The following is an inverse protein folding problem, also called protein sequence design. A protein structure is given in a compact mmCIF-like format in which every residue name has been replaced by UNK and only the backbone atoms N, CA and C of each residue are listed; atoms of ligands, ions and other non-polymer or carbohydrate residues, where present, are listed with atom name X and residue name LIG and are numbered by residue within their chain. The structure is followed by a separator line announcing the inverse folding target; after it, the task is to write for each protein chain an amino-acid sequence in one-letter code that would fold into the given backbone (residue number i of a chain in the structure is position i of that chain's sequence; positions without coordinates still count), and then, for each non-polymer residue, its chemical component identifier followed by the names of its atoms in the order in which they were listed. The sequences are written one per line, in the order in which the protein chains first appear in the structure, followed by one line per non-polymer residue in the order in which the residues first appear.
data_IF_251903433296
#
_entry.id   IF_251903433296
#
_cell.length_a   1.000
_cell.length_b   1.000
_cell.length_c   1.000
_cell.angle_alpha   90.00
_cell.angle_beta   90.00
_cell.angle_gamma   90.00
#
_symmetry.space_group_name_H-M   'P 1'
#
loop_
_entity.id
_entity.type
_entity.pdbx_description
1 polymer ?
#
# COMPACT_ATOMS: atom_id res chain seq x y z
N UNK A 1 13.05 -11.86 -12.64
CA UNK A 1 12.92 -12.45 -11.21
C UNK A 1 10.95 -12.64 -11.68
N UNK A 2 10.41 -13.31 -12.44
CA UNK A 2 9.28 -13.48 -12.38
C UNK A 2 9.21 -15.64 -12.52
N UNK A 3 10.08 -15.91 -12.96
CA UNK A 3 10.61 -17.60 -13.18
C UNK A 3 10.71 -17.91 -12.43
N UNK A 4 11.42 -17.19 -11.10
CA UNK A 4 11.96 -17.61 -9.86
C UNK A 4 11.32 -17.77 -8.49
N UNK A 5 11.55 -18.78 -8.00
CA UNK A 5 10.10 -19.09 -6.61
C UNK A 5 10.45 -18.08 -5.75
N UNK A 6 10.16 -17.34 -5.21
CA UNK A 6 9.99 -16.62 -3.99
C UNK A 6 10.31 -16.22 -2.73
N UNK A 7 10.40 -17.77 -2.70
CA UNK A 7 11.06 -18.42 -1.11
C UNK A 7 12.18 -18.71 -1.29
N UNK A 8 12.71 -19.14 -3.06
CA UNK A 8 14.11 -19.83 -2.98
C UNK A 8 15.74 -18.58 -3.09
N UNK A 9 16.68 -19.48 -2.37
CA UNK A 9 17.94 -18.41 -2.25
C UNK A 9 18.27 -17.70 -3.93
N UNK A 10 17.82 -18.67 -4.79
CA UNK A 10 18.81 -17.39 -6.33
C UNK A 10 17.65 -16.57 -6.55
N UNK A 11 16.33 -16.15 -6.09
CA UNK A 11 15.64 -15.21 -5.70
C UNK A 11 16.70 -13.72 -4.68
N UNK A 12 16.84 -14.11 -3.78
CA UNK A 12 18.08 -12.85 -3.22
C UNK A 12 18.93 -12.96 -3.60
N UNK A 13 19.46 -13.42 -4.34
CA UNK A 13 20.46 -13.17 -5.12
C UNK A 13 20.57 -12.40 -6.32
N UNK A 14 19.71 -12.77 -7.20
CA UNK A 14 18.77 -12.04 -7.84
C UNK A 14 18.26 -10.56 -7.89
N UNK A 15 18.58 -10.69 -6.42
CA UNK A 15 17.86 -9.10 -5.99
C UNK A 15 18.75 -8.62 -5.67
N UNK A 16 20.21 -9.35 -5.38
CA UNK A 16 21.06 -8.26 -4.52
C UNK A 16 22.18 -7.63 -6.63
N UNK A 17 21.65 -8.00 -7.72
CA UNK A 17 22.17 -7.65 -8.62
C UNK A 17 20.96 -6.74 -9.12
N UNK A 18 19.88 -6.17 -8.35
CA UNK A 18 19.30 -4.87 -8.61
C UNK A 18 20.09 -3.41 -8.25
N UNK A 19 20.92 -3.98 -7.54
CA UNK A 19 21.72 -2.76 -7.08
C UNK A 19 23.14 -2.38 -8.05
N UNK A 20 22.96 -3.29 -8.91
CA UNK A 20 24.36 -3.11 -10.14
C UNK A 20 23.82 -2.76 -11.32
N UNK A 21 22.34 -2.77 -11.69
CA UNK A 21 21.14 -2.23 -12.51
C UNK A 21 20.82 -0.86 -11.94
N UNK A 22 21.03 -0.70 -10.78
CA UNK A 22 20.55 0.73 -10.36
C UNK A 22 21.82 1.84 -10.46
N UNK A 23 23.10 1.16 -10.84
CA UNK A 23 24.30 1.87 -10.68
C UNK A 23 24.50 2.22 -12.10
N UNK A 24 24.34 0.99 -13.28
CA UNK A 24 24.19 1.33 -14.44
C UNK A 24 23.56 2.42 -14.97
N UNK A 25 22.34 1.96 -14.30
CA UNK A 25 20.82 3.89 -14.34
C UNK A 25 21.74 4.63 -14.64
N UNK A 26 22.49 4.94 -13.22
CA UNK A 26 22.76 6.38 -12.68
C UNK A 26 24.16 6.61 -13.73
N UNK A 27 24.87 5.81 -13.99
CA UNK A 27 26.12 5.73 -15.29
C UNK A 27 25.33 6.60 -16.35
N UNK A 28 24.85 5.86 -16.55
CA UNK A 28 23.64 6.39 -18.27
C UNK A 28 22.89 7.59 -17.78
N UNK A 29 22.53 8.01 -16.78
CA UNK A 29 21.75 8.89 -16.52
C UNK A 29 22.74 10.32 -16.59
N UNK A 30 23.98 10.18 -15.69
CA UNK A 30 24.67 11.18 -16.22
C UNK A 30 24.80 11.99 -17.47
N UNK A 31 25.73 10.73 -18.49
CA UNK A 31 25.75 10.61 -19.67
C UNK A 31 24.62 11.57 -20.51
N UNK A 32 23.17 11.28 -19.89
CA UNK A 32 22.26 11.50 -21.03
C UNK A 32 22.17 13.28 -20.66
N UNK A 33 22.31 13.53 -19.21
CA UNK A 33 22.33 15.18 -18.75
C UNK A 33 23.21 15.59 -19.53
N UNK A 34 24.48 15.09 -19.93
CA UNK A 34 25.44 15.99 -20.29
C UNK A 34 25.11 16.06 -21.69
N UNK A 35 24.86 15.04 -22.55
CA UNK A 35 24.60 14.47 -24.17
C UNK A 35 23.39 14.22 -24.48
N UNK A 36 22.46 14.01 -23.87
CA UNK A 36 21.04 13.26 -24.57
C UNK A 36 20.26 14.12 -24.68
N UNK A 37 19.18 14.00 -25.29
CA UNK A 37 18.03 14.52 -25.84
C UNK A 37 16.57 14.63 -24.48
N UNK A 38 15.61 15.52 -24.47
CA UNK A 38 14.94 15.56 -23.55
C UNK A 38 14.16 14.59 -23.03
N UNK A 39 13.95 13.60 -23.98
CA UNK A 39 12.83 12.34 -24.18
C UNK A 39 13.85 11.27 -23.99
N UNK A 40 15.21 10.93 -23.85
CA UNK A 40 15.83 10.03 -23.61
C UNK A 40 15.43 10.47 -21.93
N UNK A 41 16.46 11.71 -21.72
CA UNK A 41 16.54 12.09 -20.08
C UNK A 41 15.03 11.71 -19.59
N UNK A 42 13.87 11.99 -19.82
CA UNK A 42 12.68 11.45 -19.32
C UNK A 42 12.48 10.09 -19.45
N UNK A 43 12.90 9.53 -20.15
CA UNK A 43 12.82 7.98 -20.03
C UNK A 43 13.63 7.76 -19.15
N UNK A 44 15.16 7.86 -19.23
CA UNK A 44 15.86 7.14 -17.77
C UNK A 44 15.65 7.98 -16.95
N UNK A 45 14.79 8.91 -16.51
CA UNK A 45 14.51 9.49 -14.79
C UNK A 45 13.16 8.40 -14.54
N UNK A 46 12.25 8.24 -15.46
CA UNK A 46 11.50 7.43 -14.75
C UNK A 46 11.95 5.96 -14.36
N UNK A 47 13.39 5.28 -15.21
CA UNK A 47 13.53 4.05 -14.89
C UNK A 47 14.36 4.29 -13.94
N UNK A 48 14.65 5.17 -13.35
CA UNK A 48 15.67 5.38 -11.68
C UNK A 48 14.19 5.47 -10.63
N UNK A 49 13.26 5.97 -10.74
CA UNK A 49 11.84 6.62 -10.29
C UNK A 49 11.45 4.78 -10.31
N UNK A 50 11.02 4.18 -11.25
CA UNK A 50 10.95 2.32 -10.79
C UNK A 50 11.46 1.81 -9.87
N UNK A 51 12.79 2.25 -10.17
CA UNK A 51 13.68 1.53 -9.11
C UNK A 51 13.82 2.03 -7.60
N UNK A 52 13.52 3.13 -7.27
CA UNK A 52 13.61 4.04 -6.01
C UNK A 52 11.75 3.92 -5.55
N UNK A 53 10.86 3.78 -5.80
CA UNK A 53 9.49 4.34 -5.59
C UNK A 53 9.10 3.05 -4.31
N UNK A 54 9.73 2.04 -4.23
CA UNK A 54 8.60 1.00 -4.04
C UNK A 54 9.85 0.85 -2.64
N UNK A 55 11.38 1.59 -2.44
CA UNK A 55 11.65 1.07 -1.74
C UNK A 55 11.66 2.21 -0.11
N UNK A 56 11.35 1.79 1.07
CA UNK A 56 11.30 2.32 2.02
C UNK A 56 13.05 3.18 2.80
N UNK A 57 13.04 4.43 2.77
CA UNK A 57 14.41 4.87 3.39
C UNK A 57 14.36 5.18 4.88
N UNK A 58 14.86 3.74 4.94
CA UNK A 58 15.38 3.81 6.52
C UNK A 58 16.25 4.50 7.17
N UNK A 59 17.36 5.28 6.55
CA UNK A 59 18.02 6.40 7.02
C UNK A 59 17.03 7.40 7.07
N UNK A 60 16.31 8.32 6.00
CA UNK A 60 15.32 9.49 6.34
C UNK A 60 14.55 8.98 7.25
N UNK A 61 14.19 8.18 7.36
CA UNK A 61 12.84 7.36 8.90
C UNK A 61 13.65 7.71 10.01
N UNK A 62 15.20 7.48 10.18
CA UNK A 62 15.63 7.41 10.95
C UNK A 62 15.94 8.66 11.94
N UNK A 63 16.29 9.52 10.58
CA UNK A 63 16.45 11.07 11.37
C UNK A 63 15.58 11.73 11.61
N UNK A 64 14.04 11.33 10.86
CA UNK A 64 12.70 11.48 11.03
C UNK A 64 12.29 11.03 12.76
N UNK A 65 12.89 9.99 13.61
CA UNK A 65 12.43 9.39 14.63
C UNK A 65 13.42 10.44 15.80
N UNK A 66 14.27 10.16 15.69
CA UNK A 66 15.46 10.88 16.84
C UNK A 66 15.76 12.53 16.07
N UNK A 67 14.78 13.11 16.61
CA UNK A 67 15.75 14.33 16.78
C UNK A 67 17.19 15.00 17.05
N UNK A 68 17.90 15.63 16.66
CA UNK A 68 19.15 15.70 17.34
C UNK A 68 19.51 16.34 18.56
N UNK A 69 19.12 15.87 19.54
CA UNK A 69 19.10 16.14 21.43
C UNK A 69 20.18 15.90 20.93
N UNK A 70 21.28 16.28 21.18
CA UNK A 70 22.91 16.13 22.39
C UNK A 70 23.23 14.94 21.97
N UNK A 71 24.10 14.88 21.21
CA UNK A 71 25.58 14.10 21.11
C UNK A 71 26.71 14.45 20.17
N UNK A 72 27.60 15.47 20.62
CA UNK A 72 28.48 14.87 19.98
C UNK A 72 29.12 14.38 18.46
N UNK A 73 28.40 15.60 17.44
CA UNK A 73 29.10 14.86 15.50
C UNK A 73 30.74 14.58 15.54
N UNK A 74 31.22 12.93 15.44
CA UNK A 74 32.67 12.68 14.90
C UNK A 74 32.17 13.00 13.65
N UNK A 75 33.48 13.41 12.81
CA UNK A 75 33.68 14.21 11.50
C UNK A 75 33.50 12.93 10.08
N UNK A 76 33.67 11.90 10.87
CA UNK A 76 33.10 10.65 10.29
C UNK A 76 31.75 10.16 9.37
N UNK A 77 30.93 10.50 10.45
CA UNK A 77 29.52 10.26 9.89
C UNK A 77 28.92 11.72 8.92
N UNK A 78 30.08 12.39 8.65
CA UNK A 78 29.39 13.94 7.69
C UNK A 78 29.61 13.28 6.32
N UNK A 79 31.08 13.00 6.08
CA UNK A 79 31.03 12.18 4.38
C UNK A 79 30.59 11.12 3.88
N UNK A 80 29.78 10.17 5.26
CA UNK A 80 28.92 9.51 4.05
C UNK A 80 26.86 9.79 3.94
N UNK A 81 26.96 10.89 4.90
CA UNK A 81 25.58 11.73 5.00
C UNK A 81 25.16 12.75 3.58
N UNK A 82 26.04 12.60 2.38
CA UNK A 82 25.73 13.08 1.36
C UNK A 82 24.54 12.30 0.43
N UNK A 83 24.17 11.31 0.68
CA UNK A 83 23.26 11.00 -0.06
C UNK A 83 21.29 12.27 -0.03
N UNK A 84 21.45 12.28 -1.06
CA UNK A 84 20.06 12.97 -1.45
C UNK A 84 19.05 12.39 -0.79
N UNK A 85 18.30 13.42 -0.09
CA UNK A 85 17.11 12.79 0.66
C UNK A 85 16.30 12.41 -0.38
N UNK A 86 16.08 10.57 -0.28
CA UNK A 86 15.38 9.84 -1.56
C UNK A 86 14.46 10.83 -1.63
N UNK A 87 13.04 11.56 -0.64
CA UNK A 87 12.04 12.61 -1.28
C UNK A 87 12.58 14.06 -1.87
N UNK A 88 13.84 14.38 -2.43
CA UNK A 88 14.04 15.30 -3.16
C UNK A 88 14.66 14.82 -4.22
N UNK A 89 15.32 13.84 -4.40
CA UNK A 89 15.47 13.07 -5.63
C UNK A 89 14.08 12.98 -6.58
N UNK A 90 13.48 12.53 -5.41
CA UNK A 90 11.83 11.61 -6.19
C UNK A 90 11.03 12.88 -6.68
N UNK A 91 11.35 14.02 -5.92
CA UNK A 91 10.52 15.10 -6.31
C UNK A 91 11.10 15.72 -7.45
N UNK A 92 12.34 16.01 -7.77
CA UNK A 92 13.20 16.54 -8.59
C UNK A 92 13.01 15.85 -9.70
N UNK A 93 13.07 14.49 -9.80
CA UNK A 93 13.33 13.56 -10.88
C UNK A 93 11.85 13.87 -11.88
N UNK A 94 10.33 14.03 -10.70
CA UNK A 94 9.07 14.32 -11.23
C UNK A 94 8.84 15.47 -11.44
N UNK A 95 9.25 16.54 -11.29
CA UNK A 95 8.90 17.78 -11.40
C UNK A 95 9.37 17.74 -12.83
N UNK A 96 10.64 17.38 -13.51
CA UNK A 96 11.44 17.80 -14.53
C UNK A 96 10.84 16.61 -15.66
N UNK A 97 10.09 15.22 -15.03
CA UNK A 97 9.05 15.03 -16.18
C UNK A 97 8.05 15.66 -16.52
N UNK A 98 7.37 16.08 -15.63
CA UNK A 98 6.15 17.02 -15.43
C UNK A 98 6.23 18.63 -16.38
N UNK A 99 7.50 19.03 -16.42
CA UNK A 99 7.58 19.87 -17.14
C UNK A 99 7.84 20.00 -18.60
N UNK A 100 8.87 18.56 -18.99
CA UNK A 100 9.39 18.60 -20.26
C UNK A 100 9.07 17.54 -21.06
N UNK A 101 8.14 16.56 -20.58
CA UNK A 101 7.79 15.20 -20.97
C UNK A 101 6.57 16.06 -21.84
N UNK A 102 6.15 15.25 -23.32
CA UNK A 102 5.32 15.33 -24.43
C UNK A 102 4.55 14.80 -24.32
N UNK A 103 4.49 13.06 -23.54
CA UNK A 103 3.77 11.94 -23.91
C UNK A 103 3.07 12.12 -22.68
N UNK A 104 1.85 11.51 -22.32
CA UNK A 104 0.49 11.56 -21.32
C UNK A 104 1.38 10.40 -20.30
N UNK A 105 1.59 9.40 -21.14
CA UNK A 105 1.50 7.85 -20.57
C UNK A 105 3.12 7.84 -19.35
N UNK A 106 4.49 8.74 -19.61
CA UNK A 106 5.54 8.76 -18.50
C UNK A 106 5.19 9.56 -17.51
N UNK A 107 4.48 11.15 -18.65
CA UNK A 107 3.85 11.69 -16.92
C UNK A 107 2.99 11.23 -15.71
N UNK A 108 1.79 10.42 -16.08
CA UNK A 108 1.05 9.31 -15.75
C UNK A 108 1.60 8.59 -14.50
N UNK A 109 2.76 7.92 -15.21
CA UNK A 109 3.54 6.68 -14.37
C UNK A 109 4.33 7.43 -13.28
N UNK A 110 5.10 8.69 -14.04
CA UNK A 110 5.81 9.59 -12.58
C UNK A 110 4.84 9.83 -11.77
N UNK A 111 3.66 10.65 -12.02
CA UNK A 111 2.72 11.18 -11.15
C UNK A 111 2.46 9.82 -10.01
N UNK A 112 2.05 8.52 -10.77
CA UNK A 112 1.76 7.50 -9.59
C UNK A 112 3.10 6.64 -9.06
N UNK A 113 4.42 6.97 -9.76
CA UNK A 113 5.31 6.59 -8.62
C UNK A 113 5.22 7.67 -7.16
N UNK A 114 5.71 8.74 -7.55
CA UNK A 114 5.48 10.44 -6.70
C UNK A 114 4.19 9.90 -5.71
N UNK A 115 3.36 9.82 -5.65
CA UNK A 115 2.13 9.48 -4.90
C UNK A 115 2.28 8.40 -4.01
N UNK A 116 2.50 7.14 -4.67
CA UNK A 116 3.19 5.57 -3.59
C UNK A 116 4.45 6.13 -2.99
N UNK A 117 5.53 7.22 -3.59
CA UNK A 117 6.58 6.94 -2.72
C UNK A 117 6.13 7.84 -1.21
N UNK A 118 5.40 9.05 -1.76
CA UNK A 118 4.61 9.95 -0.25
C UNK A 118 3.70 9.30 0.50
N UNK A 119 3.15 8.25 0.07
CA UNK A 119 1.97 7.66 0.48
C UNK A 119 3.00 6.50 1.45
N UNK A 120 4.17 5.70 1.13
CA UNK A 120 4.54 4.75 1.85
C UNK A 120 5.58 5.61 3.03
N UNK A 121 5.85 6.81 2.80
CA UNK A 121 6.66 7.71 3.83
C UNK A 121 5.81 8.57 4.97
N UNK A 122 4.50 8.06 4.43
CA UNK A 122 3.79 8.24 5.86
C UNK A 122 2.96 9.69 5.71
N UNK A 123 3.06 10.89 3.78
CA UNK A 123 2.93 12.00 3.83
C UNK A 123 1.29 12.04 3.55
N UNK A 124 0.70 11.67 3.97
CA UNK A 124 -0.80 11.68 3.32
C UNK A 124 -1.62 12.66 2.26
N UNK A 125 -1.43 13.94 3.27
CA UNK A 125 -1.97 14.94 3.00
C UNK A 125 -1.88 15.10 1.13
N UNK A 126 0.16 15.44 1.15
CA UNK A 126 0.56 15.60 0.16
C UNK A 126 0.52 14.23 -1.08
N UNK A 127 0.32 13.30 -0.55
CA UNK A 127 -0.26 12.06 -2.03
C UNK A 127 -1.72 12.59 -2.05
N UNK A 128 -2.30 12.87 -1.08
CA UNK A 128 -3.86 12.77 -1.64
C UNK A 128 -4.15 14.13 -2.33
N UNK A 129 -3.59 15.15 -2.28
CA UNK A 129 -3.36 16.78 -3.01
C UNK A 129 -2.76 16.52 -4.40
N UNK A 130 -1.95 15.83 -4.25
CA UNK A 130 -1.13 15.17 -5.72
C UNK A 130 -2.26 14.09 -6.27
N UNK A 131 -3.05 13.08 -6.01
CA UNK A 131 -4.22 12.34 -6.56
C UNK A 131 -5.17 13.71 -7.10
N UNK A 132 -6.18 14.20 -6.15
CA UNK A 132 -6.63 14.82 -6.83
C UNK A 132 -6.10 15.76 -7.87
N UNK A 133 -5.16 16.68 -7.64
CA UNK A 133 -4.88 17.45 -8.81
C UNK A 133 -4.27 16.69 -10.09
N UNK A 134 -4.19 15.77 -10.11
CA UNK A 134 -3.34 15.14 -11.17
C UNK A 134 -4.70 14.59 -11.94
N UNK A 135 -6.19 14.53 -12.09
CA UNK A 135 -7.48 14.26 -12.56
C UNK A 135 -7.23 12.59 -12.97
N UNK A 136 -6.29 11.84 -12.45
CA UNK A 136 -6.35 10.60 -12.99
C UNK A 136 -7.32 9.26 -13.04
N UNK A 137 -8.42 9.95 -11.82
CA UNK A 137 -9.57 9.35 -11.35
C UNK A 137 -10.74 8.73 -12.94
N UNK A 138 -10.73 10.04 -13.73
CA UNK A 138 -11.62 9.86 -15.03
C UNK A 138 -11.28 8.91 -16.03
N UNK A 139 -9.92 9.13 -16.45
CA UNK A 139 -8.78 8.70 -17.56
C UNK A 139 -8.12 6.77 -17.19
N UNK A 140 -8.03 6.73 -15.95
CA UNK A 140 -7.39 5.32 -15.74
C UNK A 140 -7.67 4.09 -16.27
N UNK A 141 -9.16 4.24 -16.41
CA UNK A 141 -9.64 2.73 -17.14
C UNK A 141 -9.75 1.73 -18.60
N UNK A 142 -8.84 3.46 -19.53
CA UNK A 142 -8.66 3.16 -20.37
C UNK A 142 -6.68 3.39 -20.85
N UNK A 143 -6.42 3.41 -19.49
CA UNK A 143 -4.79 3.71 -19.55
C UNK A 143 -4.55 1.86 -20.00
N UNK A 144 -2.95 1.42 -19.82
CA UNK A 144 -2.57 0.41 -19.99
C UNK A 144 -2.31 0.04 -19.23
N UNK A 145 -2.69 -1.39 -19.50
CA UNK A 145 -2.64 -2.54 -18.32
C UNK A 145 -1.51 -2.07 -17.00
N UNK A 146 -0.36 -2.12 -17.59
CA UNK A 146 0.81 -1.71 -16.11
C UNK A 146 0.59 -0.61 -15.41
N UNK A 147 -0.23 0.39 -16.21
CA UNK A 147 -0.73 1.67 -15.62
C UNK A 147 -1.55 1.53 -14.65
N UNK A 148 -2.91 0.77 -14.87
CA UNK A 148 -3.72 0.23 -14.47
C UNK A 148 -3.70 -0.54 -13.13
N UNK A 149 -2.72 -1.17 -12.92
CA UNK A 149 -1.97 -2.26 -11.61
C UNK A 149 -1.01 -1.12 -11.10
N UNK A 150 -0.41 -0.41 -11.41
CA UNK A 150 0.39 0.80 -10.53
C UNK A 150 -1.01 1.81 -10.04
N UNK A 151 -1.88 2.31 -10.75
CA UNK A 151 -3.06 3.29 -10.33
C UNK A 151 -3.09 2.10 -8.74
N UNK A 152 -3.78 1.19 -8.90
CA UNK A 152 -4.72 0.56 -7.99
C UNK A 152 -3.16 0.24 -6.75
N UNK A 153 -2.61 -0.05 -7.45
CA UNK A 153 -1.21 -0.56 -5.88
C UNK A 153 -0.91 1.29 -5.49
N UNK A 154 -1.03 1.82 -6.09
CA UNK A 154 -0.99 3.59 -5.53
C UNK A 154 -1.87 3.80 -4.41
N UNK A 155 -3.51 3.08 -5.23
CA UNK A 155 -4.57 3.71 -4.34
C UNK A 155 -4.80 2.71 -2.54
N UNK A 156 -4.51 1.25 -2.79
CA UNK A 156 -4.15 0.92 -2.08
C UNK A 156 -2.71 1.42 -0.93
N UNK A 157 -1.97 1.98 -1.27
CA UNK A 157 -0.78 2.16 -0.49
C UNK A 157 -1.68 3.50 0.12
N UNK A 158 -2.21 4.48 -0.72
CA UNK A 158 -2.70 5.22 0.18
C UNK A 158 -3.74 4.90 0.83
N UNK A 159 -4.79 4.06 0.89
CA UNK A 159 -5.63 3.45 1.83
C UNK A 159 -4.92 3.04 3.49
N UNK A 160 -3.61 2.57 2.82
CA UNK A 160 -2.72 2.32 4.08
C UNK A 160 -2.57 2.88 4.58
N UNK A 161 -1.69 4.19 3.89
CA UNK A 161 -1.14 5.19 4.65
C UNK A 161 -2.33 6.33 5.62
N UNK A 162 -3.49 6.61 4.76
CA UNK A 162 -4.77 7.22 5.58
C UNK A 162 -4.95 6.66 6.76
N UNK A 163 -5.14 4.77 6.85
CA UNK A 163 -5.25 3.86 8.27
C UNK A 163 -4.05 4.32 9.33
N UNK A 164 -2.87 4.17 9.09
CA UNK A 164 -1.51 4.52 9.17
C UNK A 164 -1.91 6.05 10.45
N UNK A 165 -2.28 6.70 9.79
CA UNK A 165 -2.66 7.95 10.13
C UNK A 165 -3.89 8.59 10.92
N UNK A 166 -4.64 7.08 11.68
CA UNK A 166 -5.78 7.15 11.99
C UNK A 166 -7.43 7.31 11.43
N UNK A 167 -6.70 7.81 9.94
CA UNK A 167 -8.15 8.31 8.95
C UNK A 167 -8.93 7.37 8.47
N UNK A 168 -9.75 6.60 8.95
CA UNK A 168 -10.30 5.51 8.85
C UNK A 168 -11.72 5.62 7.77
N UNK A 169 -12.63 6.85 8.00
CA UNK A 169 -13.25 7.03 6.60
C UNK A 169 -12.24 7.31 5.67
N UNK A 170 -11.82 8.05 5.53
CA UNK A 170 -10.55 8.10 4.27
C UNK A 170 -9.87 6.64 3.71
N UNK A 171 -9.33 5.57 4.77
CA UNK A 171 -8.95 4.26 4.20
C UNK A 171 -9.99 3.65 3.70
N UNK A 172 -11.35 3.18 4.55
CA UNK A 172 -12.14 2.80 3.76
C UNK A 172 -12.97 3.21 2.89
N UNK A 173 -13.18 4.20 2.23
CA UNK A 173 -13.34 4.76 0.91
C UNK A 173 -12.41 4.41 0.11
N UNK A 174 -11.00 4.78 0.18
CA UNK A 174 -9.68 4.38 -0.93
C UNK A 174 -9.77 2.63 -1.03
N UNK A 175 -10.09 2.12 -0.05
CA UNK A 175 -9.93 0.69 -0.55
C UNK A 175 -11.39 -0.12 -0.77
N UNK A 176 -12.73 0.38 -0.68
CA UNK A 176 -14.04 -0.07 -1.07
C UNK A 176 -14.13 -0.88 -2.21
N UNK A 177 -13.73 0.05 -3.49
CA UNK A 177 -13.51 -0.28 -4.99
C UNK A 177 -12.80 -1.37 -5.21
N UNK A 178 -11.57 -1.77 -4.63
CA UNK A 178 -10.68 -2.99 -4.81
C UNK A 178 -11.42 -3.88 -4.32
N UNK A 179 -11.59 -3.75 -2.98
CA UNK A 179 -11.94 -4.87 -1.82
C UNK A 179 -13.25 -5.95 -2.23
N UNK A 180 -13.63 -4.49 -2.89
CA UNK A 180 -15.56 -5.12 -3.16
C UNK A 180 -15.63 -6.19 -4.79
N UNK A 181 -14.62 -5.69 -5.22
CA UNK A 181 -14.59 -6.63 -6.30
C UNK A 181 -14.27 -8.12 -6.10
N UNK A 182 -13.97 -8.64 -5.35
CA UNK A 182 -13.37 -10.04 -4.77
C UNK A 182 -12.24 -10.54 -5.78
N UNK A 183 -11.37 -9.89 -6.52
CA UNK A 183 -10.68 -10.04 -7.80
C UNK A 183 -9.41 -8.91 -7.72
N UNK A 184 -9.30 -9.12 -5.79
CA UNK A 184 -8.00 -7.62 -5.66
C UNK A 184 -6.57 -8.57 -6.04
N UNK A 185 -6.50 -9.51 -5.55
CA UNK A 185 -4.97 -10.28 -6.25
C UNK A 185 -4.85 -9.83 -7.74
N UNK A 186 -5.68 -10.15 -8.65
CA UNK A 186 -5.44 -9.92 -10.29
C UNK A 186 -5.32 -8.59 -10.30
N UNK A 187 -5.98 -7.51 -9.88
CA UNK A 187 -6.47 -5.70 -10.20
C UNK A 187 -4.73 -5.86 -9.48
N UNK A 188 -4.39 -6.51 -8.27
CA UNK A 188 -2.64 -5.92 -8.24
C UNK A 188 -1.60 -5.86 -8.95
N UNK A 189 -2.06 -7.35 -9.64
CA UNK A 189 -0.78 -7.99 -10.83
C UNK A 189 0.08 -9.22 -9.94
N UNK A 190 -0.44 -9.75 -8.97
CA UNK A 190 0.48 -10.47 -7.55
C UNK A 190 0.03 -11.93 -8.05
N UNK A 191 -1.15 -12.23 -8.77
CA UNK A 191 -1.60 -13.51 -9.44
C UNK A 191 -2.67 -13.41 -9.72
N UNK A 192 -3.15 -14.96 -10.38
CA UNK A 192 -3.96 -15.43 -11.23
C UNK A 192 -5.11 -15.94 -9.70
N UNK A 193 -6.08 -16.08 -9.91
CA UNK A 193 -7.27 -16.72 -9.21
C UNK A 193 -7.12 -17.93 -9.46
N UNK A 194 -7.57 -19.48 -8.88
CA UNK A 194 -7.01 -20.58 -9.68
C UNK A 194 -8.88 -20.35 -10.43
N UNK A 195 -9.92 -19.75 -10.04
CA UNK A 195 -11.29 -20.11 -10.89
C UNK A 195 -11.55 -18.99 -11.66
N UNK A 196 -10.51 -18.28 -12.31
CA UNK A 196 -10.25 -17.46 -13.50
C UNK A 196 -9.07 -18.73 -14.60
N UNK A 197 -8.63 -19.42 -13.92
CA UNK A 197 -7.83 -20.48 -14.71
C UNK A 197 -8.59 -21.46 -15.68
N UNK A 198 -9.78 -21.84 -15.41
CA UNK A 198 -10.71 -22.73 -15.91
C UNK A 198 -12.21 -21.64 -17.37
N UNK A 199 -11.81 -20.47 -16.96
CA UNK A 199 -12.89 -19.56 -17.86
C UNK A 199 -11.74 -19.18 -19.15
N UNK A 200 -10.70 -19.00 -19.05
CA UNK A 200 -9.41 -18.04 -19.93
C UNK A 200 -8.54 -18.43 -20.96
N UNK A 201 -8.49 -18.37 -22.20
CA UNK A 201 -7.38 -19.03 -23.22
C UNK A 201 -6.62 -18.88 -22.77
N UNK A 202 -5.36 -19.83 -23.07
CA UNK A 202 -4.00 -20.11 -22.75
C UNK A 202 -3.25 -19.00 -23.38
N UNK A 203 -3.14 -18.39 -24.19
CA UNK A 203 -2.51 -16.66 -25.14
C UNK A 203 -2.91 -15.96 -24.20
N UNK A 204 -4.42 -15.41 -23.86
CA UNK A 204 -4.69 -14.99 -22.89
C UNK A 204 -3.72 -14.55 -21.43
N UNK A 205 -3.69 -15.76 -20.68
CA UNK A 205 -3.00 -16.22 -19.51
C UNK A 205 -1.89 -16.26 -19.39
N UNK A 206 -0.79 -16.57 -20.81
CA UNK A 206 0.71 -15.98 -20.80
C UNK A 206 0.98 -14.56 -21.18
N UNK A 207 0.36 -13.82 -21.54
CA UNK A 207 -0.02 -11.91 -21.51
C UNK A 207 -0.15 -11.85 -20.10
N UNK A 208 -1.15 -12.18 -19.26
CA UNK A 208 -1.61 -11.82 -18.15
C UNK A 208 -0.10 -11.91 -17.21
N UNK A 209 -0.04 -13.68 -17.08
CA UNK A 209 1.93 -13.64 -16.55
C UNK A 209 2.46 -12.85 -16.52
N UNK A 210 3.08 -12.71 -18.15
CA UNK A 210 4.01 -11.52 -17.77
C UNK A 210 3.92 -10.29 -17.53
N UNK A 211 2.71 -9.71 -17.38
CA UNK A 211 2.15 -8.66 -16.62
C UNK A 211 2.37 -8.45 -15.19
N UNK A 212 2.70 -9.53 -14.58
CA UNK A 212 2.79 -9.43 -13.12
C UNK A 212 3.66 -8.65 -12.70
N UNK A 213 3.62 -8.10 -11.22
CA UNK A 213 4.54 -7.68 -10.62
C UNK A 213 5.61 -8.80 -10.18
N UNK A 214 6.53 -8.16 -9.97
CA UNK A 214 7.68 -9.24 -9.20
C UNK A 214 7.47 -9.19 -7.47
N UNK A 215 7.69 -10.06 -7.03
CA UNK A 215 7.44 -10.02 -5.38
C UNK A 215 8.03 -9.65 -4.55
N UNK A 216 8.75 -9.27 -4.84
CA UNK A 216 9.24 -7.86 -3.84
C UNK A 216 8.53 -6.35 -3.89
N UNK A 217 7.61 -6.61 -5.18
CA UNK A 217 6.79 -5.39 -4.81
C UNK A 217 5.33 -5.71 -4.73
N UNK A 218 4.72 -6.95 -3.79
CA UNK A 218 3.79 -7.38 -3.73
C UNK A 218 3.54 -7.09 -2.45
N UNK A 219 2.23 -6.44 -2.15
CA UNK A 219 1.48 -5.70 -0.95
C UNK A 219 0.97 -6.99 -0.10
N UNK A 220 1.17 -7.43 0.64
CA UNK A 220 0.51 -8.83 1.27
C UNK A 220 -1.58 -8.24 1.18
N UNK A 221 -1.79 -9.16 0.57
CA UNK A 221 -3.43 -9.33 0.70
C UNK A 221 -4.09 -9.34 2.21
N UNK A 222 -3.84 -10.28 2.87
CA UNK A 222 -4.52 -10.36 4.08
C UNK A 222 -3.94 -9.01 4.78
N UNK A 223 -2.77 -7.95 4.73
CA UNK A 223 -2.54 -7.01 5.49
C UNK A 223 -4.00 -6.16 4.67
N UNK A 224 -4.22 -5.81 3.46
CA UNK A 224 -4.96 -5.16 2.62
C UNK A 224 -6.51 -5.46 3.76
N UNK A 225 -6.97 -6.48 3.56
CA UNK A 225 -8.43 -6.77 4.07
C UNK A 225 -8.51 -6.60 5.37
N UNK A 226 -7.23 -7.16 6.21
CA UNK A 226 -7.31 -6.39 7.74
C UNK A 226 -8.04 -5.22 7.60
N UNK A 227 -6.61 -3.75 7.07
CA UNK A 227 -6.67 -2.52 6.91
C UNK A 227 -8.59 -2.15 6.57
N UNK A 228 -8.70 -2.78 5.35
CA UNK A 228 -10.31 -2.56 4.96
C UNK A 228 -11.39 -2.58 6.00
N UNK A 229 -11.38 -4.33 6.55
CA UNK A 229 -12.39 -4.70 7.30
C UNK A 229 -12.28 -3.80 8.83
N UNK A 230 -10.78 -3.88 9.13
CA UNK A 230 -11.15 -2.79 10.75
C UNK A 230 -11.74 -1.28 10.19
N UNK A 231 -11.41 -1.10 9.15
CA UNK A 231 -11.85 0.59 8.80
C UNK A 231 -13.15 0.37 8.49
N UNK A 232 -13.87 -0.83 8.35
CA UNK A 232 -15.27 -1.10 7.86
C UNK A 232 -15.85 -1.52 9.34
N UNK A 233 -15.42 -1.95 10.07
CA UNK A 233 -16.20 -2.43 11.44
C UNK A 233 -16.61 -1.27 12.11
N UNK A 234 -14.91 -0.22 12.24
CA UNK A 234 -15.04 1.26 13.25
C UNK A 234 -16.35 2.23 12.56
N UNK A 235 -16.43 2.35 11.54
CA UNK A 235 -17.78 2.70 10.68
C UNK A 235 -19.08 2.14 11.00
N UNK A 236 -18.91 1.03 10.74
CA UNK A 236 -20.21 0.47 10.30
C UNK A 236 -20.85 -0.22 12.03
N UNK A 237 -20.37 -1.02 12.91
CA UNK A 237 -20.61 -1.04 14.02
C UNK A 237 -21.07 0.03 14.67
N UNK A 238 -20.65 1.52 15.48
CA UNK A 238 -21.52 2.47 15.72
C UNK A 238 -22.60 2.95 14.98
N UNK A 239 -22.70 2.86 13.53
CA UNK A 239 -23.81 3.49 12.66
C UNK A 239 -24.86 2.37 12.86
N UNK A 240 -24.47 0.68 13.09
CA UNK A 240 -25.61 -0.19 13.02
C UNK A 240 -26.00 0.03 14.55
N UNK A 241 -25.49 0.22 15.77
CA UNK A 241 -25.62 0.47 17.15
C UNK A 241 -27.04 1.70 17.04
N UNK A 242 -26.26 2.51 16.62
CA UNK A 242 -27.39 3.70 16.41
C UNK A 242 -28.65 3.38 15.64
N UNK A 243 -28.95 3.20 14.97
CA UNK A 243 -30.23 2.84 13.98
C UNK A 243 -30.42 1.13 14.29
N UNK A 244 -30.33 0.53 15.05
CA UNK A 244 -31.26 -0.81 15.84
C UNK A 244 -32.51 -0.47 15.05
N UNK A 245 -33.52 0.26 15.96
CA UNK A 245 -34.66 0.55 15.70
C UNK A 245 -35.15 1.48 14.11
N UNK A 246 -34.35 1.64 13.40
CA UNK A 246 -34.93 2.37 12.19
C UNK A 246 -35.09 1.38 11.00
N UNK A 247 -35.52 1.27 10.03
CA UNK A 247 -36.08 -0.33 8.98
C UNK A 247 -35.47 1.06 8.05
N UNK A 248 -35.20 2.20 7.63
CA UNK A 248 -34.32 2.24 6.60
C UNK A 248 -32.63 2.66 6.67
N UNK A 249 -31.90 0.94 6.61
CA UNK A 249 -31.04 0.93 7.21
C UNK A 249 -29.72 1.62 5.84
N UNK A 250 -28.96 2.41 5.73
CA UNK A 250 -27.68 2.16 4.52
C UNK A 250 -26.96 1.12 4.96
N UNK A 251 -26.33 0.66 4.12
CA UNK A 251 -25.55 -0.21 4.66
C UNK A 251 -23.94 0.14 3.66
N UNK A 252 -23.64 0.47 4.36
CA UNK A 252 -21.94 1.16 4.05
C UNK A 252 -21.33 -0.03 3.30
N UNK A 253 -20.65 -1.00 4.40
CA UNK A 253 -19.77 -1.97 3.50
C UNK A 253 -20.53 -3.52 3.42
N UNK A 254 -21.41 -3.72 1.94
CA UNK A 254 -21.45 -5.09 2.03
C UNK A 254 -20.52 -6.35 2.30
N UNK A 255 -19.12 -5.77 1.86
CA UNK A 255 -18.37 -7.14 2.13
C UNK A 255 -18.10 -7.67 3.70
N UNK A 256 -18.09 -6.51 4.13
CA UNK A 256 -18.04 -6.41 5.74
C UNK A 256 -19.43 -7.25 6.33
N UNK A 257 -20.17 -7.18 6.02
CA UNK A 257 -22.12 -7.39 6.51
C UNK A 257 -21.88 -8.91 5.69
N UNK A 258 -21.63 -9.29 4.55
CA UNK A 258 -21.09 -10.47 3.84
C UNK A 258 -20.26 -11.71 5.31
N UNK A 259 -19.05 -10.95 5.70
CA UNK A 259 -18.34 -11.86 6.43
C UNK A 259 -19.24 -12.11 7.82
N UNK A 260 -20.02 -10.88 8.64
CA UNK A 260 -21.02 -11.01 9.55
C UNK A 260 -21.66 -12.27 9.70
N UNK A 261 -22.70 -12.35 8.31
CA UNK A 261 -23.37 -13.30 8.44
C UNK A 261 -22.79 -14.36 8.49
N UNK A 262 -22.09 -14.81 7.47
CA UNK A 262 -21.03 -15.64 6.82
C UNK A 262 -21.19 -16.80 8.70
N UNK A 263 -20.12 -15.81 9.68
CA UNK A 263 -19.73 -16.06 10.92
C UNK A 263 -20.69 -16.56 11.66
N UNK A 264 -22.32 -15.57 11.74
CA UNK A 264 -23.47 -16.17 12.41
C UNK A 264 -23.82 -17.54 11.75
N UNK A 265 -23.95 -17.79 10.74
CA UNK A 265 -24.39 -18.55 10.54
C UNK A 265 -23.63 -20.38 10.20
N UNK A 266 -22.23 -20.18 10.93
CA UNK A 266 -21.53 -21.36 11.26
C UNK A 266 -21.88 -21.69 12.61
N UNK A 267 -22.74 -23.17 12.59
CA UNK A 267 -23.40 -23.48 14.02
C UNK A 267 -21.97 -23.74 14.58
N UNK A 268 -20.84 -23.81 14.90
CA UNK A 268 -20.12 -24.06 15.89
C UNK A 268 -19.17 -22.93 15.72
N UNK A 269 -18.73 -22.05 17.17
CA UNK A 269 -18.27 -21.03 16.95
C UNK A 269 -17.11 -21.56 17.92
N UNK A 270 -15.62 -21.87 16.99
CA UNK A 270 -14.39 -22.40 17.70
C UNK A 270 -13.50 -20.68 18.11
N UNK A 271 -12.52 -20.74 18.50
CA UNK A 271 -11.83 -19.67 19.19
C UNK A 271 -11.27 -18.85 17.74
N UNK A 272 -11.17 -17.54 17.29
CA UNK A 272 -10.99 -17.12 16.02
C UNK A 272 -9.56 -17.91 15.58
N UNK A 273 -9.47 -18.15 14.40
CA UNK A 273 -8.04 -18.62 14.25
C UNK A 273 -7.33 -17.74 12.82
N UNK A 274 -8.72 -17.70 11.69
CA UNK A 274 -8.52 -16.64 10.62
C UNK A 274 -8.43 -15.30 10.92
N UNK A 275 -7.66 -14.09 10.51
CA UNK A 275 -7.77 -13.07 10.13
C UNK A 275 -9.42 -12.25 10.47
N UNK A 276 -10.16 -12.86 9.66
CA UNK A 276 -11.35 -12.67 9.22
C UNK A 276 -12.32 -12.85 10.62
N UNK A 277 -12.06 -14.33 11.20
CA UNK A 277 -12.39 -14.78 12.45
C UNK A 277 -12.18 -13.80 13.16
N UNK A 278 -11.04 -13.14 13.37
CA UNK A 278 -10.48 -12.47 14.68
C UNK A 278 -11.33 -10.74 14.76
N UNK A 279 -12.03 -10.27 13.36
CA UNK A 279 -12.31 -9.34 12.93
C UNK A 279 -13.91 -8.99 13.56
N UNK A 280 -14.43 -10.56 13.10
CA UNK A 280 -15.28 -10.91 13.51
C UNK A 280 -16.01 -10.72 14.85
N UNK A 281 -14.85 -11.68 15.61
CA UNK A 281 -14.86 -11.77 17.16
C UNK A 281 -14.88 -10.20 17.74
N UNK A 282 -14.18 -9.59 17.14
CA UNK A 282 -13.90 -8.14 17.64
C UNK A 282 -14.98 -7.09 17.66
N UNK A 283 -15.97 -7.64 16.18
CA UNK A 283 -17.16 -6.61 16.14
C UNK A 283 -18.44 -7.16 16.97
N UNK A 284 -18.06 -8.68 17.27
CA UNK A 284 -19.91 -9.15 18.13
C UNK A 284 -19.03 -8.23 19.58
N UNK A 285 -18.04 -8.20 20.10
CA UNK A 285 -17.45 -7.91 21.47
C UNK A 285 -17.83 -6.68 21.42
N UNK A 286 -17.42 -5.41 20.28
CA UNK A 286 -17.68 -4.34 20.36
C UNK A 286 -18.78 -3.47 20.33
N UNK A 287 -19.74 -4.47 19.44
CA UNK A 287 -21.70 -4.13 19.79
C UNK A 287 -22.12 -4.55 21.14
N UNK A 288 -21.57 -5.85 22.23
CA UNK A 288 -21.38 -6.00 23.08
C UNK A 288 -21.03 -4.93 24.59
N UNK A 289 -20.05 -4.00 23.76
CA UNK A 289 -19.52 -2.63 24.47
C UNK A 289 -18.54 -2.93 25.70
N UNK A 290 -18.23 -4.54 25.23
CA UNK A 290 -16.66 -4.86 25.51
C UNK A 290 -15.44 -4.24 24.73
N UNK A 291 -14.76 -3.32 25.17
CA UNK A 291 -13.85 -2.66 23.99
C UNK A 291 -12.13 -3.72 24.34
N UNK A 292 -12.40 -3.91 26.06
CA UNK A 292 -11.11 -4.74 26.15
C UNK A 292 -10.76 -6.13 25.06
N UNK A 293 -11.97 -6.99 24.92
CA UNK A 293 -11.82 -8.26 24.62
C UNK A 293 -11.73 -7.89 22.74
N UNK A 294 -12.18 -7.05 22.35
CA UNK A 294 -12.18 -6.35 20.94
C UNK A 294 -10.90 -5.74 20.61
N UNK A 295 -10.05 -5.32 21.77
CA UNK A 295 -8.78 -5.05 21.46
C UNK A 295 -7.89 -6.05 21.70
N UNK A 296 -8.19 -7.18 22.33
CA UNK A 296 -7.49 -8.47 22.74
C UNK A 296 -7.94 -9.20 21.08
N UNK A 297 -8.83 -9.42 20.69
CA UNK A 297 -8.57 -9.72 19.14
C UNK A 297 -7.90 -9.04 18.13
N UNK A 298 -8.18 -7.51 18.06
CA UNK A 298 -7.22 -7.25 17.17
C UNK A 298 -5.42 -7.13 17.30
N UNK A 299 -5.40 -7.22 18.35
CA UNK A 299 -4.25 -6.93 18.99
C UNK A 299 -3.91 -8.84 20.21
N UNK A 300 -3.50 -9.71 18.85
CA UNK A 300 -3.10 -10.78 19.22
C UNK A 300 -2.12 -11.08 18.28
N UNK A 301 -0.40 -12.40 18.98
CA UNK A 301 0.54 -12.29 18.89
C UNK A 301 0.27 -12.82 16.94
N UNK A 302 -0.93 -13.65 16.58
CA UNK A 302 -1.01 -14.28 15.61
C UNK A 302 -1.60 -13.15 14.73
N UNK A 303 -2.18 -12.07 14.82
CA UNK A 303 -2.59 -10.76 13.73
C UNK A 303 -1.30 -10.03 13.88
N UNK A 304 -0.15 -9.88 14.92
CA UNK A 304 0.83 -9.46 14.80
C UNK A 304 1.75 -10.01 13.81
N UNK A 305 1.89 -11.18 13.77
CA UNK A 305 2.79 -11.38 13.64
C UNK A 305 2.52 -11.77 11.69
N UNK A 306 0.95 -11.73 11.20
CA UNK A 306 0.77 -11.97 9.86
C UNK A 306 0.26 -10.42 9.15
N UNK A 307 0.59 -10.04 9.87
CA UNK A 307 -0.15 -8.01 9.77
C UNK A 307 0.04 -7.35 9.85
N UNK A 308 0.64 -6.99 11.29
CA UNK A 308 0.96 -5.63 11.73
C UNK A 308 2.32 -5.58 12.28
N UNK A 309 3.57 -6.38 12.04
CA UNK A 309 4.62 -6.34 12.16
C UNK A 309 5.30 -6.45 10.55
N UNK A 310 4.72 -6.74 9.41
CA UNK A 310 4.75 -6.12 8.14
C UNK A 310 5.06 -5.02 7.84
N UNK A 311 4.71 -3.40 8.83
CA UNK A 311 4.77 -2.21 8.64
C UNK A 311 5.64 -1.67 10.11
N UNK A 312 6.84 -0.92 9.85
CA UNK A 312 8.00 -0.51 10.60
C UNK A 312 7.41 0.37 11.33
N UNK A 313 5.82 1.08 10.96
CA UNK A 313 5.26 2.54 11.28
C UNK A 313 3.32 1.43 12.02
N UNK A 314 3.37 0.51 11.99
CA UNK A 314 2.11 -0.25 11.72
C UNK A 314 2.24 -0.88 13.57
N UNK A 315 3.42 -1.16 13.56
CA UNK A 315 3.77 -1.89 15.30
C UNK A 315 3.88 -0.53 16.23
N UNK A 316 3.96 0.53 16.03
CA UNK A 316 3.50 1.94 16.76
C UNK A 316 2.76 2.44 16.72
N UNK A 317 1.88 2.69 15.56
CA UNK A 317 0.99 3.32 15.12
C UNK A 317 -0.91 2.74 15.51
N UNK A 318 -1.14 1.32 14.70
CA UNK A 318 -2.35 0.51 14.89
C UNK A 318 -2.44 0.70 16.55
N UNK A 319 -1.83 -0.20 17.45
CA UNK A 319 -1.56 -0.50 19.05
C UNK A 319 -2.05 0.86 19.59
N UNK A 320 -1.69 1.83 19.24
CA UNK A 320 -1.54 3.16 20.25
C UNK A 320 -2.98 4.22 19.65
N UNK A 321 -3.42 3.55 18.36
CA UNK A 321 -4.92 4.52 17.90
C UNK A 321 -6.17 3.69 17.74
N UNK A 322 -5.29 2.50 18.20
CA UNK A 322 -6.94 1.72 18.51
C UNK A 322 -7.11 1.46 20.04
N UNK A 323 -5.57 1.97 20.43
CA UNK A 323 -6.18 2.10 22.69
C UNK A 323 -6.39 3.80 22.76
N UNK A 324 -6.29 4.85 21.85
CA UNK A 324 -6.33 6.10 22.06
C UNK A 324 -7.89 6.56 21.77
N UNK A 325 -9.00 5.68 21.19
CA UNK A 325 -10.42 6.14 20.81
C UNK A 325 -11.17 6.58 22.15
N UNK A 326 -10.25 6.95 23.44
CA UNK A 326 -11.07 7.34 24.85
C UNK A 326 -10.70 8.50 25.33
N UNK A 327 -9.55 9.35 24.62
CA UNK A 327 -9.19 10.46 24.90
C UNK A 327 -9.75 12.19 24.36
N UNK A 328 -10.63 11.45 23.45
CA UNK A 328 -10.87 12.66 22.85
C UNK A 328 -12.83 13.04 22.89
N UNK A 329 -13.10 12.49 24.02
CA UNK A 329 -14.40 12.74 24.26
C UNK A 329 -14.28 13.38 25.74
#
# INVERSE_FOLDING_TARGET
MQNTDPHSQEYMEHLKDEAQVCAIIERVQRYLEEKGTTEEVCRIYLLRILHTYYKFDYKAHQRQLTPPEGSSKSEQDQAENEGEDSAVLMERLCKYIYAKDRTDRIRTCAILCHIYHHALHSRWYQARDLMLMSHLQDNFQHADPPVQILYNRTMVQLGICAFRQGLTKDAHNALLDIQSSGRAKELLGQGLLLRSLQERNQEQEKVERRRQVPFHLHINLELLECVYLVSAMLLEIPYMAAHESDARRRMISKQFHHQLRVGERQPLLGPPESMREHVVAASKAMKMGDWKTCHSFIINEKMNGKVWDLSPRLTKSAPCWLGRSRKSH
#
